data_IF_580874449282
#
_entry.id   IF_580874449282
#
_cell.length_a   1.000
_cell.length_b   1.000
_cell.length_c   1.000
_cell.angle_alpha   90.00
_cell.angle_beta   90.00
_cell.angle_gamma   90.00
#
_symmetry.space_group_name_H-M   'P 1'
#
loop_
_entity.id
_entity.type
_entity.pdbx_description
1 polymer ?
#
# COMPACT_ATOMS: atom_id res chain seq x y z
N UNK A 1 -40.42 -48.67 0.38
CA UNK A 1 -39.96 -47.12 -0.20
C UNK A 1 -39.42 -46.95 0.84
N UNK A 2 -38.04 -46.43 0.55
CA UNK A 2 -36.71 -46.27 0.98
C UNK A 2 -36.39 -45.02 0.44
N UNK A 3 -36.77 -43.80 0.23
CA UNK A 3 -36.30 -42.82 -0.68
C UNK A 3 -35.07 -41.72 0.56
N UNK A 4 -34.14 -42.31 -0.24
CA UNK A 4 -32.62 -41.95 0.33
C UNK A 4 -32.49 -40.43 -0.10
N UNK A 5 -32.94 -38.90 0.42
CA UNK A 5 -32.34 -37.81 0.36
C UNK A 5 -31.17 -37.74 0.97
N UNK A 6 -30.30 -38.01 -0.44
CA UNK A 6 -29.10 -37.15 -0.80
C UNK A 6 -29.26 -35.86 -0.14
N UNK A 7 -28.62 -34.88 0.55
CA UNK A 7 -28.81 -33.14 0.87
C UNK A 7 -27.28 -33.17 0.18
N UNK A 8 -27.24 -32.67 -0.96
CA UNK A 8 -26.34 -31.95 -1.77
C UNK A 8 -26.01 -30.46 -1.20
N UNK A 9 -25.17 -30.35 0.20
CA UNK A 9 -24.29 -29.33 0.43
C UNK A 9 -23.51 -28.27 -0.33
N UNK A 10 -24.28 -27.54 -0.98
CA UNK A 10 -23.74 -26.41 -2.09
C UNK A 10 -22.71 -25.44 -1.03
N UNK A 11 -21.63 -26.35 -0.94
CA UNK A 11 -20.16 -25.33 -0.22
C UNK A 11 -20.15 -23.97 -1.37
N UNK A 12 -21.08 -22.61 -1.30
CA UNK A 12 -20.91 -21.67 -1.72
C UNK A 12 -19.55 -20.91 -1.31
N UNK A 13 -18.24 -21.33 -1.58
CA UNK A 13 -16.69 -20.64 -0.94
C UNK A 13 -16.98 -19.81 -2.05
N UNK A 14 -17.25 -18.73 -0.49
CA UNK A 14 -16.63 -17.65 -1.24
C UNK A 14 -15.46 -17.59 -1.56
N UNK A 15 -15.06 -17.24 -2.46
CA UNK A 15 -13.48 -17.24 -3.43
C UNK A 15 -13.19 -15.42 -2.77
N UNK A 16 -12.81 -15.47 -1.84
CA UNK A 16 -12.42 -14.34 -1.29
C UNK A 16 -10.89 -14.34 -1.86
N UNK A 17 -10.40 -13.90 -2.72
CA UNK A 17 -9.35 -13.34 -4.07
C UNK A 17 -8.52 -13.22 -2.52
N UNK A 18 -7.64 -14.34 -2.61
CA UNK A 18 -6.30 -14.39 -1.09
C UNK A 18 -5.61 -13.13 -1.25
N UNK A 19 -5.64 -12.34 -0.63
CA UNK A 19 -5.38 -10.98 -0.45
C UNK A 19 -3.37 -10.98 -0.63
N UNK A 20 -3.04 -10.56 -1.37
CA UNK A 20 -2.03 -11.10 -1.44
C UNK A 20 -1.11 -10.13 -0.86
N UNK A 21 0.28 -11.27 0.13
CA UNK A 21 0.87 -11.42 1.10
C UNK A 21 2.42 -10.33 0.46
N UNK A 22 3.00 -9.74 0.76
CA UNK A 22 4.13 -8.86 0.25
C UNK A 22 5.08 -9.06 1.73
N UNK A 23 6.02 -9.28 0.90
CA UNK A 23 7.35 -9.97 1.85
C UNK A 23 8.45 -9.27 1.65
N UNK A 24 9.64 -9.54 2.32
CA UNK A 24 11.19 -8.80 1.79
C UNK A 24 11.02 -7.32 1.26
N UNK A 25 11.49 -7.42 0.34
CA UNK A 25 11.86 -6.16 -0.59
C UNK A 25 10.59 -5.44 -0.83
N UNK A 26 9.54 -6.44 -0.98
CA UNK A 26 8.52 -5.57 -1.82
C UNK A 26 7.67 -5.17 -0.63
N UNK A 27 7.60 -5.72 0.53
CA UNK A 27 6.55 -5.10 1.99
C UNK A 27 7.56 -3.52 1.70
N UNK A 28 8.88 -3.47 1.85
CA UNK A 28 9.79 -2.26 2.24
C UNK A 28 9.95 -1.43 1.24
N UNK A 29 9.75 -1.61 0.08
CA UNK A 29 8.88 -0.47 -0.82
C UNK A 29 7.77 -0.17 -0.81
N UNK A 30 6.60 -1.14 -0.31
CA UNK A 30 5.81 -0.43 0.10
C UNK A 30 5.70 0.48 1.40
N UNK A 31 6.12 0.35 2.05
CA UNK A 31 6.44 0.93 3.60
C UNK A 31 7.12 2.34 3.19
N UNK A 32 8.03 2.36 1.87
CA UNK A 32 8.73 3.53 1.28
C UNK A 32 7.50 4.34 0.51
N UNK A 33 6.55 3.40 -0.02
CA UNK A 33 5.95 4.20 -0.98
C UNK A 33 4.49 5.24 -0.11
N UNK A 34 4.60 4.55 0.91
CA UNK A 34 3.23 4.65 1.88
C UNK A 34 3.53 5.99 2.76
N UNK A 35 5.03 5.68 2.99
CA UNK A 35 6.01 7.27 3.72
C UNK A 35 5.42 8.30 2.86
N UNK A 36 5.79 8.01 1.87
CA UNK A 36 6.23 9.69 0.32
C UNK A 36 4.55 9.66 0.69
N UNK A 37 3.76 9.26 0.26
CA UNK A 37 2.48 9.50 -0.25
C UNK A 37 1.82 10.02 1.08
N UNK A 38 1.69 9.44 2.40
CA UNK A 38 1.20 9.63 3.32
C UNK A 38 1.95 11.37 3.73
N UNK A 39 2.69 11.60 3.85
CA UNK A 39 3.43 12.23 4.17
C UNK A 39 3.28 13.94 3.52
N UNK A 40 3.00 13.72 2.07
CA UNK A 40 2.83 14.52 1.16
C UNK A 40 0.90 15.12 1.52
N UNK A 41 0.32 14.09 1.29
CA UNK A 41 -1.19 14.06 1.61
C UNK A 41 -1.25 14.98 2.91
N UNK A 42 -0.31 14.83 4.26
CA UNK A 42 -0.52 15.22 5.79
C UNK A 42 -0.19 16.80 5.76
N UNK A 43 0.82 16.86 4.86
CA UNK A 43 1.62 18.35 5.17
C UNK A 43 0.92 19.04 3.85
N UNK A 44 -0.19 18.89 3.47
CA UNK A 44 -0.89 19.70 2.57
C UNK A 44 -2.11 19.97 3.09
N UNK A 45 -2.21 18.87 3.45
CA UNK A 45 -3.53 18.97 4.61
C UNK A 45 -3.48 20.22 5.53
N UNK A 46 -2.11 20.15 6.74
CA UNK A 46 -1.77 20.83 7.52
C UNK A 46 -1.80 22.70 6.93
N UNK A 47 -1.90 22.85 5.13
CA UNK A 47 -1.60 23.76 4.70
C UNK A 47 0.03 23.82 4.63
N UNK A 48 1.00 23.53 5.00
CA UNK A 48 2.40 22.74 5.38
C UNK A 48 3.29 22.71 3.58
N UNK A 49 2.62 22.00 2.81
CA UNK A 49 2.92 21.84 1.48
C UNK A 49 1.57 22.04 0.59
N UNK A 50 2.53 23.28 -0.44
CA UNK A 50 1.52 23.30 -1.78
C UNK A 50 1.37 21.41 -2.59
N UNK A 51 0.24 21.73 -3.19
CA UNK A 51 -0.55 20.82 -4.48
C UNK A 51 0.76 20.26 -5.00
N UNK A 52 1.33 21.05 -5.80
CA UNK A 52 2.77 20.75 -6.42
C UNK A 52 3.44 20.06 -6.08
N UNK A 53 4.02 20.33 -4.91
CA UNK A 53 4.98 19.23 -3.92
C UNK A 53 4.38 18.02 -3.30
N UNK A 54 2.95 17.79 -2.89
CA UNK A 54 2.40 16.71 -3.19
C UNK A 54 2.23 15.85 -3.66
N UNK A 55 2.10 16.29 -5.26
CA UNK A 55 2.00 15.71 -6.19
C UNK A 55 3.18 14.87 -6.67
N UNK A 56 4.43 15.71 -6.35
CA UNK A 56 5.61 15.03 -6.40
C UNK A 56 5.53 13.43 -5.55
N UNK A 57 5.52 13.83 -4.35
CA UNK A 57 5.77 12.67 -3.20
C UNK A 57 4.93 11.38 -3.50
N UNK A 58 3.04 11.34 -4.18
CA UNK A 58 2.78 11.35 -4.75
C UNK A 58 2.69 10.32 -6.13
N UNK A 59 3.37 11.22 -6.74
CA UNK A 59 4.06 10.39 -8.04
C UNK A 59 5.16 9.85 -7.80
N UNK A 60 5.76 9.97 -7.10
CA UNK A 60 7.06 9.12 -6.58
C UNK A 60 6.91 7.61 -6.10
N UNK A 61 5.66 8.18 -4.76
CA UNK A 61 4.98 6.68 -4.60
C UNK A 61 4.39 5.81 -5.47
N UNK A 62 3.78 6.06 -6.75
CA UNK A 62 3.48 5.57 -7.66
C UNK A 62 4.72 4.71 -8.56
N UNK A 63 5.30 5.53 -8.61
CA UNK A 63 6.44 5.12 -9.31
C UNK A 63 7.18 3.73 -8.75
N UNK A 64 7.65 4.17 -7.11
CA UNK A 64 7.72 3.28 -6.46
C UNK A 64 7.08 2.01 -6.72
N UNK A 65 5.65 2.09 -6.58
CA UNK A 65 4.39 0.97 -6.66
C UNK A 65 4.79 0.23 -8.06
N UNK A 66 5.07 0.77 -9.02
CA UNK A 66 5.19 -0.09 -10.25
C UNK A 66 6.29 -0.77 -10.55
N UNK A 67 7.30 0.07 -9.96
CA UNK A 67 9.05 -1.02 -10.40
C UNK A 67 8.94 -2.05 -9.46
N UNK A 68 8.52 -1.51 -8.18
CA UNK A 68 9.57 -2.46 -7.41
C UNK A 68 8.08 -3.17 -6.53
N UNK A 69 6.93 -3.02 -6.66
CA UNK A 69 5.97 -4.03 -6.19
C UNK A 69 4.83 -4.74 -7.33
N UNK A 70 4.92 -6.12 -6.97
CA UNK A 70 4.37 -6.97 -8.49
C UNK A 70 2.68 -6.61 -8.08
N UNK A 71 2.11 -7.64 -9.03
CA UNK A 71 0.12 -7.30 -8.06
C UNK A 71 0.11 -6.55 -9.36
N UNK A 72 -1.72 -6.42 -9.30
CA UNK A 72 -1.99 -5.46 -10.70
C UNK A 72 -2.62 -4.18 -9.40
N UNK A 73 -2.86 -3.02 -10.24
CA UNK A 73 -3.03 -1.93 -9.34
C UNK A 73 -4.17 -1.97 -8.21
N UNK A 74 -5.29 -2.56 -8.05
CA UNK A 74 -6.09 -3.13 -7.61
C UNK A 74 -5.38 -3.48 -6.06
N UNK A 75 -5.00 -4.38 -6.50
CA UNK A 75 -3.69 -5.18 -5.30
C UNK A 75 -2.65 -4.24 -4.41
N UNK A 76 -2.25 -3.65 -5.21
CA UNK A 76 -1.28 -2.14 -4.76
C UNK A 76 -1.61 -1.52 -3.83
N UNK A 77 -2.83 -0.92 -4.26
CA UNK A 77 -3.78 0.68 -3.59
C UNK A 77 -4.38 -0.23 -2.48
N UNK A 78 -5.06 -1.51 -2.36
CA UNK A 78 -5.47 -2.23 -0.86
C UNK A 78 -4.44 -2.51 -0.04
N UNK A 79 -3.10 -2.72 -0.57
CA UNK A 79 -1.87 -2.83 0.27
C UNK A 79 -1.19 -1.83 1.05
N UNK A 80 -1.51 -0.39 0.14
CA UNK A 80 -1.34 1.02 0.75
C UNK A 80 -2.37 1.50 1.63
N UNK A 81 -3.54 1.15 1.21
CA UNK A 81 -4.79 1.66 2.17
C UNK A 81 -4.22 0.62 3.45
N UNK A 82 -4.31 -0.82 3.60
CA UNK A 82 -3.51 -1.23 4.74
C UNK A 82 -2.75 -0.42 5.62
N UNK A 83 -1.49 -0.17 5.12
CA UNK A 83 -0.45 0.34 5.75
C UNK A 83 -0.91 1.86 6.15
N UNK A 84 -1.42 2.67 5.26
CA UNK A 84 -2.29 4.26 5.87
C UNK A 84 -2.83 3.71 7.60
N UNK A 85 -4.19 2.76 7.34
CA UNK A 85 -4.55 2.47 8.47
C UNK A 85 -4.17 2.16 9.37
N UNK A 86 -2.71 1.66 9.60
CA UNK A 86 -1.86 1.32 10.82
C UNK A 86 -0.89 2.37 11.37
N UNK A 87 -0.90 3.47 10.50
CA UNK A 87 -0.03 4.62 10.89
C UNK A 87 -0.21 5.73 11.39
N UNK A 88 0.08 5.89 12.53
CA UNK A 88 0.18 7.61 12.96
C UNK A 88 0.94 8.53 12.22
N UNK A 89 0.63 9.36 12.04
CA UNK A 89 0.70 10.61 11.81
C UNK A 89 2.17 11.15 11.59
N UNK A 90 2.59 11.56 13.29
CA UNK A 90 3.72 12.21 13.73
C UNK A 90 4.78 10.96 13.39
N UNK A 91 4.62 9.62 13.49
CA UNK A 91 5.33 8.71 13.64
C UNK A 91 5.83 8.52 11.64
N UNK A 92 4.86 9.24 10.84
CA UNK A 92 5.52 8.93 9.30
C UNK A 92 6.19 10.22 9.27
N UNK A 93 5.73 11.34 9.84
CA UNK A 93 6.95 12.74 9.58
C UNK A 93 8.14 12.65 10.25
N UNK A 94 8.13 11.31 10.97
CA UNK A 94 9.58 11.24 11.84
C UNK A 94 10.38 10.56 10.80
N UNK A 95 9.65 9.16 10.44
CA UNK A 95 9.89 8.03 9.50
C UNK A 95 10.26 8.96 8.41
N UNK A 96 9.96 10.06 7.71
CA UNK A 96 10.26 11.10 6.19
C UNK A 96 11.21 10.91 6.18
N UNK A 97 11.41 12.31 7.52
CA UNK A 97 13.03 12.93 7.50
C UNK A 97 13.64 11.85 8.15
N UNK A 98 13.83 10.84 8.55
CA UNK A 98 15.37 9.54 8.89
C UNK A 98 15.17 8.87 7.70
N UNK A 99 14.13 8.25 6.56
CA UNK A 99 14.42 7.21 6.00
C UNK A 99 14.14 8.00 4.57
N UNK A 100 13.56 8.88 4.68
CA UNK A 100 13.56 9.27 3.09
C UNK A 100 14.39 8.85 2.02
N UNK A 101 15.93 9.29 2.43
CA UNK A 101 16.86 9.16 1.47
C UNK A 101 17.62 7.74 1.38
N UNK A 102 17.12 7.03 2.04
CA UNK A 102 17.74 5.67 2.53
C UNK A 102 16.65 4.84 1.49
N UNK A 103 15.52 4.87 1.66
CA UNK A 103 14.20 4.24 0.72
C UNK A 103 14.33 4.62 -0.51
N UNK A 104 14.63 5.77 -0.92
CA UNK A 104 14.62 6.43 -2.34
C UNK A 104 16.12 5.54 -2.86
N UNK A 105 16.99 5.50 -2.09
CA UNK A 105 18.36 5.01 -2.79
C UNK A 105 18.13 3.21 -2.70
N UNK A 106 17.30 2.70 -2.13
CA UNK A 106 17.07 1.40 -2.25
C UNK A 106 16.18 1.29 -3.10
N UNK A 107 15.00 1.91 -3.61
CA UNK A 107 13.95 1.73 -4.45
C UNK A 107 14.01 2.88 -5.18
N UNK A 108 14.83 2.88 -6.28
CA UNK A 108 14.85 4.11 -7.22
C UNK A 108 13.75 4.45 -8.06
N UNK A 109 13.87 5.19 -8.81
CA UNK A 109 12.62 5.42 -9.67
C UNK A 109 12.83 5.81 -11.11
N UNK A 110 14.21 6.01 -11.67
CA UNK A 110 14.51 5.95 -12.63
C UNK A 110 15.16 5.36 -12.93
#
# INVERSE_FOLDING_TARGET
MRALVCVLVLMAGNASAAQRVYEGDEAAALRCANMMALTGVTLNRAGLMPDAEKNVLVGISALILDRHVSGNWNEKKRAMEAMRDRRDIDATLEDYQRNAPICLARFPIN
#
